data_IF_583560089973
#
_entry.id   IF_583560089973
#
_cell.length_a   1.000
_cell.length_b   1.000
_cell.length_c   1.000
_cell.angle_alpha   90.00
_cell.angle_beta   90.00
_cell.angle_gamma   90.00
#
_symmetry.space_group_name_H-M   'P 1'
#
loop_
_entity.id
_entity.type
_entity.pdbx_description
1 polymer ?
#
# COMPACT_ATOMS: atom_id res chain seq x y z
N UNK A 1 34.20 -17.40 -9.88
CA UNK A 1 32.76 -19.01 -9.10
C UNK A 1 32.02 -18.08 -8.47
N UNK A 2 31.23 -16.77 -8.77
CA UNK A 2 30.13 -16.01 -8.06
C UNK A 2 29.64 -15.02 -8.95
N UNK A 3 28.73 -15.88 -9.57
CA UNK A 3 27.67 -15.49 -10.44
C UNK A 3 26.32 -16.44 -10.05
N UNK A 4 26.08 -17.22 -8.91
CA UNK A 4 25.17 -18.38 -8.72
C UNK A 4 24.12 -17.51 -8.02
N UNK A 5 23.98 -16.43 -7.29
CA UNK A 5 23.16 -15.96 -6.22
C UNK A 5 22.70 -14.59 -6.42
N UNK A 6 22.60 -13.81 -7.93
CA UNK A 6 22.04 -12.93 -8.20
C UNK A 6 20.52 -12.90 -8.90
N UNK A 7 21.13 -13.92 -10.01
CA UNK A 7 20.49 -14.55 -10.97
C UNK A 7 19.27 -15.07 -10.46
N UNK A 8 19.39 -15.30 -8.96
CA UNK A 8 18.55 -16.49 -8.61
C UNK A 8 16.99 -16.05 -7.41
N UNK A 9 17.79 -14.34 -7.22
CA UNK A 9 17.09 -13.76 -6.82
C UNK A 9 15.79 -12.71 -7.22
N UNK A 10 16.38 -12.42 -8.77
CA UNK A 10 15.56 -11.50 -9.66
C UNK A 10 14.59 -12.43 -10.22
N UNK A 11 14.99 -13.56 -10.69
CA UNK A 11 14.02 -14.57 -11.35
C UNK A 11 12.85 -14.86 -10.45
N UNK A 12 12.76 -15.11 -9.10
CA UNK A 12 12.23 -15.28 -8.11
C UNK A 12 11.03 -14.05 -7.84
N UNK A 13 11.57 -12.89 -7.30
CA UNK A 13 10.71 -11.89 -7.66
C UNK A 13 9.92 -11.34 -8.71
N UNK A 14 10.51 -11.45 -10.14
CA UNK A 14 9.43 -11.33 -11.09
C UNK A 14 8.10 -12.40 -11.26
N UNK A 15 8.53 -13.90 -10.99
CA UNK A 15 6.95 -14.82 -10.90
C UNK A 15 6.69 -14.54 -9.81
N UNK A 16 7.06 -13.93 -8.93
CA UNK A 16 6.11 -12.89 -7.67
C UNK A 16 5.23 -12.03 -7.97
N UNK A 17 5.55 -11.26 -8.63
CA UNK A 17 4.94 -10.09 -9.51
C UNK A 17 3.66 -10.55 -10.53
N UNK A 18 3.95 -11.71 -11.21
CA UNK A 18 3.38 -12.45 -12.40
C UNK A 18 1.87 -12.80 -11.51
N UNK A 19 2.58 -13.89 -10.07
CA UNK A 19 1.78 -14.33 -9.18
C UNK A 19 0.80 -13.30 -8.54
N UNK A 20 1.16 -12.00 -8.52
CA UNK A 20 -0.01 -11.24 -8.00
C UNK A 20 -1.26 -10.78 -9.15
N UNK A 21 -0.75 -10.94 -10.11
CA UNK A 21 -1.94 -10.83 -11.67
C UNK A 21 -2.75 -12.46 -11.68
N UNK A 22 -1.85 -13.49 -11.57
CA UNK A 22 -2.67 -14.49 -11.49
C UNK A 22 -3.76 -14.74 -10.34
N UNK A 23 -3.45 -14.14 -9.21
CA UNK A 23 -4.48 -14.27 -8.12
C UNK A 23 -5.40 -13.29 -8.78
N UNK A 24 -5.45 -12.19 -9.10
CA UNK A 24 -6.61 -11.65 -9.81
C UNK A 24 -6.41 -10.06 -9.03
N UNK A 25 -4.91 -9.51 -8.41
CA UNK A 25 -5.04 -8.94 -7.72
C UNK A 25 -5.16 -7.37 -8.46
N UNK A 26 -6.04 -6.60 -8.58
CA UNK A 26 -6.28 -5.36 -9.45
C UNK A 26 -5.00 -3.77 -8.93
N UNK A 27 -4.23 -3.98 -9.79
CA UNK A 27 -3.22 -2.64 -9.63
C UNK A 27 -3.89 -1.36 -10.02
N UNK A 28 -4.33 -0.81 -8.93
CA UNK A 28 -4.89 0.49 -9.43
C UNK A 28 -3.53 2.18 -9.24
N UNK A 29 -3.67 2.75 -10.68
CA UNK A 29 -3.14 3.80 -10.70
C UNK A 29 -3.57 5.02 -10.75
N UNK A 30 -3.43 5.78 -9.30
CA UNK A 30 -3.81 6.63 -8.96
C UNK A 30 -4.43 7.91 -9.87
N UNK A 31 -5.42 8.52 -9.56
CA UNK A 31 -6.00 9.08 -10.56
C UNK A 31 -5.52 10.75 -9.60
N UNK A 32 -5.65 11.69 -10.82
CA UNK A 32 -5.87 13.23 -10.13
C UNK A 32 -6.27 13.70 -8.66
N UNK A 33 -7.65 13.27 -8.53
CA UNK A 33 -8.59 13.41 -7.36
C UNK A 33 -7.90 12.18 -5.87
N UNK A 34 -7.55 10.97 -6.11
CA UNK A 34 -6.80 10.09 -5.38
C UNK A 34 -5.39 10.54 -4.83
N UNK A 35 -4.67 11.44 -5.78
CA UNK A 35 -3.07 12.00 -5.74
C UNK A 35 -3.57 13.34 -4.58
N UNK A 36 -4.74 14.20 -5.09
CA UNK A 36 -4.86 15.31 -4.24
C UNK A 36 -5.22 15.22 -2.87
N UNK A 37 -5.91 14.15 -2.76
CA UNK A 37 -6.57 13.61 -1.56
C UNK A 37 -5.58 12.54 -1.12
N UNK A 38 -4.95 12.39 -0.78
CA UNK A 38 -3.49 11.49 -1.02
C UNK A 38 -2.74 13.02 0.11
N UNK A 39 -2.69 13.84 -1.02
CA UNK A 39 -1.62 15.31 -0.52
C UNK A 39 -1.93 15.75 1.01
N UNK A 40 -3.56 16.00 0.83
CA UNK A 40 -4.45 16.21 2.16
C UNK A 40 -4.01 15.41 3.41
N UNK A 41 -4.21 14.14 3.06
CA UNK A 41 -4.00 12.89 4.10
C UNK A 41 -2.98 13.26 4.96
N UNK A 42 -1.83 13.37 3.86
CA UNK A 42 -0.30 12.92 4.27
C UNK A 42 -0.20 14.48 5.65
N UNK A 43 -0.77 15.62 4.80
CA UNK A 43 -0.37 16.83 5.45
C UNK A 43 -1.08 16.96 6.79
N UNK A 44 -2.44 16.51 6.90
CA UNK A 44 -3.48 16.26 7.96
C UNK A 44 -3.21 15.34 9.06
N UNK A 45 -2.44 14.24 8.98
CA UNK A 45 -1.98 13.04 9.78
C UNK A 45 -0.45 12.99 10.25
N UNK A 46 -0.02 14.18 9.27
CA UNK A 46 1.74 13.92 9.44
C UNK A 46 2.41 12.74 9.10
N UNK A 47 1.51 11.58 7.96
CA UNK A 47 2.02 10.85 7.92
C UNK A 47 2.87 10.77 6.45
N UNK A 48 3.88 10.11 5.31
CA UNK A 48 4.02 9.86 4.40
C UNK A 48 2.94 10.04 3.43
N UNK A 49 3.86 10.50 2.26
CA UNK A 49 2.35 10.92 1.31
C UNK A 49 2.70 9.32 0.43
N UNK A 50 3.57 8.59 0.66
CA UNK A 50 3.33 6.85 -0.14
C UNK A 50 1.99 6.28 1.07
N UNK A 51 2.20 6.21 2.46
CA UNK A 51 1.04 5.57 2.77
C UNK A 51 -0.58 6.26 3.26
N UNK A 52 -0.09 7.78 2.88
CA UNK A 52 -1.08 8.33 2.56
C UNK A 52 -1.77 7.89 0.92
N UNK A 53 -1.41 7.62 -0.01
CA UNK A 53 -1.76 7.25 -1.12
C UNK A 53 -2.65 6.13 -0.87
N UNK A 54 -2.03 5.03 -0.04
CA UNK A 54 -3.19 3.46 0.18
C UNK A 54 -4.36 4.04 0.66
N UNK A 55 -4.35 5.20 1.85
CA UNK A 55 -5.34 5.91 2.54
C UNK A 55 -6.36 6.55 1.49
N UNK A 56 -6.17 6.97 1.19
CA UNK A 56 -6.60 8.10 -0.36
C UNK A 56 -7.51 6.83 -0.97
N UNK A 57 -6.77 6.10 -1.49
CA UNK A 57 -7.27 5.37 -2.65
C UNK A 57 -8.19 4.12 -2.07
N UNK A 58 -7.97 3.68 -0.73
CA UNK A 58 -8.73 2.84 -0.01
C UNK A 58 -10.39 3.67 0.28
N UNK A 59 -10.37 4.89 0.67
CA UNK A 59 -11.52 5.88 0.92
C UNK A 59 -12.10 6.37 -0.28
N UNK A 60 -11.61 6.27 -1.75
CA UNK A 60 -11.88 6.56 -2.76
C UNK A 60 -13.04 5.73 -3.61
N UNK A 61 -12.57 4.44 -3.04
CA UNK A 61 -13.28 2.96 -3.58
C UNK A 61 -13.78 2.02 -2.55
N UNK A 62 -14.01 3.05 -1.43
CA UNK A 62 -14.87 2.56 -0.44
C UNK A 62 -14.68 1.00 0.31
N UNK A 63 -13.34 1.05 0.34
CA UNK A 63 -12.53 -0.37 1.08
C UNK A 63 -12.20 -0.14 2.22
N UNK A 64 -11.17 -0.75 2.72
CA UNK A 64 -11.13 -0.96 4.22
C UNK A 64 -9.28 -1.37 3.70
N UNK A 65 -8.66 -0.42 4.22
CA UNK A 65 -7.16 -0.45 4.52
C UNK A 65 -6.33 -1.37 5.11
N UNK A 66 -5.89 -2.34 5.07
CA UNK A 66 -5.61 -3.22 6.68
C UNK A 66 -3.37 -2.93 6.22
N UNK A 67 -3.36 -2.46 7.16
CA UNK A 67 -1.27 -2.15 7.55
C UNK A 67 -1.15 -2.71 8.61
N UNK A 68 0.02 -3.62 7.87
CA UNK A 68 1.41 -3.86 9.15
C UNK A 68 2.36 -2.50 10.04
N UNK A 69 1.75 -1.14 9.52
CA UNK A 69 2.92 0.25 9.48
C UNK A 69 1.88 0.76 10.69
N UNK A 70 2.17 -0.17 11.93
CA UNK A 70 1.98 0.82 13.42
C UNK A 70 2.15 1.67 13.71
N UNK A 71 3.01 2.57 13.26
CA UNK A 71 3.24 4.06 13.03
C UNK A 71 2.29 4.98 12.77
N UNK A 72 2.10 4.43 11.50
CA UNK A 72 0.88 4.99 10.22
C UNK A 72 -0.05 4.87 11.14
N UNK A 73 -0.65 3.43 10.96
CA UNK A 73 -2.03 3.56 12.03
C UNK A 73 -2.15 4.17 13.24
N UNK A 74 -1.42 4.34 14.46
CA UNK A 74 -1.70 5.29 15.07
C UNK A 74 -1.82 6.62 15.03
N UNK A 75 -1.49 7.18 13.76
CA UNK A 75 -1.95 8.53 13.16
C UNK A 75 -3.28 8.56 12.68
N UNK A 76 -3.84 7.47 11.97
CA UNK A 76 -4.74 7.50 11.33
C UNK A 76 -6.03 6.68 11.84
N UNK A 77 -5.86 6.26 12.72
CA UNK A 77 -6.63 5.10 13.32
C UNK A 77 -8.55 5.49 13.67
N UNK A 78 -8.41 7.20 13.66
CA UNK A 78 -9.86 8.09 13.68
C UNK A 78 -10.41 7.72 12.17
N UNK A 79 -9.99 6.83 11.20
CA UNK A 79 -10.73 6.96 9.96
C UNK A 79 -10.78 5.08 10.13
N UNK A 80 -11.80 5.33 10.41
CA UNK A 80 -12.73 4.32 10.58
C UNK A 80 -12.43 2.87 9.75
N UNK A 81 -12.00 3.11 8.57
CA UNK A 81 -11.60 2.52 6.95
C UNK A 81 -10.11 2.07 7.01
N UNK A 82 -9.84 1.97 8.11
CA UNK A 82 -8.36 1.84 8.41
C UNK A 82 -8.03 1.05 9.18
N UNK A 83 -7.29 -0.11 9.00
CA UNK A 83 -7.53 -1.67 10.75
C UNK A 83 -5.80 -2.14 10.32
N UNK A 84 -5.27 -2.20 11.77
CA UNK A 84 -3.98 -2.86 11.65
C UNK A 84 -4.51 -4.35 11.63
N UNK A 85 -3.21 -4.83 11.12
CA UNK A 85 -3.42 -6.47 10.57
C UNK A 85 -3.08 -7.04 11.94
N UNK A 86 -2.81 -7.37 12.75
CA UNK A 86 -2.81 -7.34 13.95
C UNK A 86 -3.75 -7.81 14.99
N UNK A 87 -5.07 -6.76 14.79
CA UNK A 87 -6.07 -6.99 15.28
C UNK A 87 -7.46 -7.17 14.13
N UNK A 88 -6.92 -8.40 13.10
CA UNK A 88 -7.93 -9.08 12.67
C UNK A 88 -7.85 -10.27 12.70
#
# INVERSE_FOLDING_TARGET
>A
RLESGETCISENIIESVDSLYDMGINIIIPTGDVIKSAINLAFTHDVTLYDAFYAALAKEIDFTLITAGAKFYRKTNNLGFIKFIDEI
#
